data_IF_148093901721
#
_entry.id   IF_148093901721
#
_cell.length_a   1.000
_cell.length_b   1.000
_cell.length_c   1.000
_cell.angle_alpha   90.00
_cell.angle_beta   90.00
_cell.angle_gamma   90.00
#
_symmetry.space_group_name_H-M   'P 1'
#
loop_
_entity.id
_entity.type
_entity.pdbx_description
1 polymer ?
#
# COMPACT_ATOMS: atom_id res chain seq x y z
N UNK A 1 -27.42 5.37 -18.09
CA UNK A 1 -26.88 6.36 -18.03
C UNK A 1 -26.07 6.44 -16.58
N UNK A 2 -24.50 6.17 -16.75
CA UNK A 2 -23.79 6.01 -16.08
C UNK A 2 -23.69 6.75 -14.91
N UNK A 3 -23.41 6.52 -13.56
CA UNK A 3 -23.40 7.44 -11.90
C UNK A 3 -22.26 8.14 -12.85
N UNK A 4 -21.72 9.65 -12.09
CA UNK A 4 -20.81 10.33 -12.57
C UNK A 4 -19.18 9.48 -12.10
N UNK A 5 -19.70 8.38 -10.96
CA UNK A 5 -18.89 7.93 -10.49
C UNK A 5 -18.00 6.91 -11.49
N UNK A 6 -18.95 6.52 -12.06
CA UNK A 6 -18.31 5.59 -13.11
C UNK A 6 -17.59 5.85 -14.13
N UNK A 7 -18.14 7.02 -14.35
CA UNK A 7 -17.27 7.95 -15.97
C UNK A 7 -15.83 8.29 -15.26
N UNK A 8 -16.08 8.87 -13.93
CA UNK A 8 -14.69 9.30 -13.25
C UNK A 8 -13.64 8.33 -12.92
N UNK A 9 -14.44 7.35 -12.64
CA UNK A 9 -13.33 6.04 -12.03
C UNK A 9 -12.64 5.39 -13.64
N UNK A 10 -13.84 5.59 -14.61
CA UNK A 10 -12.87 5.09 -16.19
C UNK A 10 -11.93 6.40 -16.33
N UNK A 11 -11.94 7.46 -16.30
CA UNK A 11 -11.11 8.84 -16.54
C UNK A 11 -9.53 8.25 -16.01
N UNK A 12 -9.84 7.84 -14.54
CA UNK A 12 -8.55 7.85 -13.77
C UNK A 12 -7.76 6.57 -14.38
N UNK A 13 -8.40 5.17 -14.56
CA UNK A 13 -8.26 4.09 -15.03
C UNK A 13 -7.38 4.21 -16.06
N UNK A 14 -7.62 5.23 -17.38
CA UNK A 14 -7.02 5.66 -18.18
C UNK A 14 -5.87 6.34 -18.03
N UNK A 15 -5.77 7.35 -17.10
CA UNK A 15 -4.95 8.18 -16.95
C UNK A 15 -3.52 7.55 -15.80
N UNK A 16 -3.85 6.06 -15.32
CA UNK A 16 -2.97 5.70 -14.73
C UNK A 16 -2.59 4.18 -15.96
N UNK A 17 -3.13 4.43 -16.79
CA UNK A 17 -2.92 3.34 -17.82
C UNK A 17 -3.18 1.87 -17.24
N UNK A 18 -4.27 1.58 -16.69
CA UNK A 18 -4.64 0.87 -15.69
C UNK A 18 -4.62 -0.93 -16.70
N UNK A 19 -5.23 -0.61 -17.97
CA UNK A 19 -4.93 -1.87 -18.56
C UNK A 19 -3.52 -2.66 -18.43
N UNK A 20 -2.45 -1.86 -18.44
CA UNK A 20 -0.91 -2.32 -19.05
C UNK A 20 -0.83 -3.32 -17.48
N UNK A 21 -1.56 -3.11 -16.58
CA UNK A 21 -1.29 -3.81 -15.44
C UNK A 21 -1.83 -4.84 -14.22
N UNK A 22 -3.60 -4.21 -15.03
CA UNK A 22 -4.38 -5.18 -14.77
C UNK A 22 -4.15 -6.52 -14.29
N UNK A 23 -4.68 -7.18 -13.15
CA UNK A 23 -4.56 -8.57 -12.85
C UNK A 23 -3.47 -9.38 -12.93
N UNK A 24 -1.90 -8.32 -13.71
CA UNK A 24 -0.54 -8.58 -13.76
C UNK A 24 -0.02 -8.69 -12.68
N UNK A 25 1.17 -9.49 -12.48
CA UNK A 25 1.72 -9.65 -11.15
C UNK A 25 3.12 -10.26 -11.85
N UNK A 26 4.43 -9.42 -11.14
CA UNK A 26 5.70 -9.29 -11.46
C UNK A 26 6.51 -11.08 -10.82
N UNK A 27 5.70 -11.79 -10.00
CA UNK A 27 6.29 -13.09 -9.67
C UNK A 27 4.89 -14.05 -9.38
N UNK A 28 5.95 -15.55 -9.35
CA UNK A 28 4.63 -16.50 -9.33
C UNK A 28 3.20 -16.55 -10.22
N UNK A 29 3.40 -16.34 -11.11
CA UNK A 29 1.87 -16.44 -11.81
C UNK A 29 1.03 -17.10 -11.25
N UNK A 30 -0.55 -16.75 -10.86
CA UNK A 30 -1.24 -17.98 -10.56
C UNK A 30 -1.35 -17.72 -9.02
N UNK A 31 -0.60 -17.63 -8.28
CA UNK A 31 -0.72 -17.31 -6.70
C UNK A 31 -1.33 -16.49 -6.52
N UNK A 32 -2.01 -16.59 -5.09
CA UNK A 32 -2.39 -15.41 -4.31
C UNK A 32 -1.91 -15.48 -2.55
N UNK A 33 -2.05 -14.65 -1.79
CA UNK A 33 -1.38 -14.40 -0.72
C UNK A 33 -2.66 -15.06 0.04
N UNK A 34 -2.70 -15.76 0.95
CA UNK A 34 -3.94 -16.31 1.44
C UNK A 34 -3.06 -15.99 3.30
N UNK A 35 -4.33 -15.22 4.18
CA UNK A 35 -3.97 -14.78 5.70
C UNK A 35 -2.77 -13.90 6.00
N UNK A 36 -2.17 -12.91 4.77
CA UNK A 36 -1.03 -12.42 5.06
C UNK A 36 -0.59 -11.72 6.31
N UNK A 37 0.16 -11.82 7.51
CA UNK A 37 0.09 -10.96 8.30
C UNK A 37 1.57 -10.21 8.21
N UNK A 38 2.15 -9.32 8.42
CA UNK A 38 2.96 -8.57 8.55
C UNK A 38 3.67 -8.84 9.87
N UNK A 39 5.00 -9.25 9.45
CA UNK A 39 5.77 -9.22 10.54
C UNK A 39 6.84 -8.27 11.39
N UNK A 40 6.11 -7.80 12.34
CA UNK A 40 6.12 -6.60 12.88
C UNK A 40 7.50 -6.29 13.71
N UNK A 41 8.47 -7.27 13.75
CA UNK A 41 9.65 -7.13 14.13
C UNK A 41 10.35 -7.17 13.66
N UNK A 42 10.36 -6.56 11.89
CA UNK A 42 11.37 -6.61 10.90
C UNK A 42 11.82 -4.92 10.94
N UNK A 43 10.71 -4.07 11.85
CA UNK A 43 10.74 -2.62 11.83
C UNK A 43 11.82 -2.45 12.84
N UNK A 44 13.15 -2.06 12.54
CA UNK A 44 14.34 -2.08 13.93
C UNK A 44 14.06 -0.49 14.36
N UNK A 45 13.97 -0.24 15.95
CA UNK A 45 14.18 0.88 16.37
C UNK A 45 12.37 1.35 16.59
N UNK A 46 11.46 0.54 15.56
CA UNK A 46 10.06 0.87 16.13
C UNK A 46 9.73 0.19 16.70
N UNK A 47 8.22 0.80 17.38
CA UNK A 47 7.17 0.49 18.51
C UNK A 47 6.47 0.32 17.61
N UNK A 48 5.85 -1.00 17.67
CA UNK A 48 4.25 -0.72 17.25
C UNK A 48 3.50 -0.44 18.28
N UNK A 49 2.28 0.61 18.54
CA UNK A 49 1.56 1.35 19.15
C UNK A 49 0.38 0.90 19.05
N UNK A 50 -0.17 0.39 17.59
CA UNK A 50 -1.43 0.22 17.58
C UNK A 50 -1.21 -1.19 16.50
N UNK A 51 -2.40 -2.17 16.52
CA UNK A 51 -2.71 -2.76 15.73
C UNK A 51 -4.19 -3.32 15.56
N UNK A 52 -4.93 -2.82 15.23
CA UNK A 52 -6.45 -2.67 14.57
C UNK A 52 -6.70 -3.56 13.69
N UNK A 53 -7.83 -4.88 13.34
CA UNK A 53 -8.28 -5.38 12.46
C UNK A 53 -9.81 -4.24 12.07
N UNK A 54 -9.76 -3.70 10.71
CA UNK A 54 -11.01 -2.99 10.47
C UNK A 54 -11.78 -3.76 9.58
N UNK A 55 -12.89 -3.12 9.48
CA UNK A 55 -14.11 -3.78 8.78
C UNK A 55 -14.29 -3.81 7.29
N UNK A 56 -14.35 -5.58 7.03
CA UNK A 56 -13.82 -5.28 5.22
C UNK A 56 -14.83 -4.94 4.65
N UNK A 57 -14.81 -4.32 3.67
CA UNK A 57 -15.50 -4.11 2.38
C UNK A 57 -15.76 -4.82 0.90
N UNK A 58 -16.66 -5.18 0.72
CA UNK A 58 -17.27 -5.64 -1.16
C UNK A 58 -16.18 -7.04 -1.16
N UNK A 59 -14.97 -7.11 -1.67
CA UNK A 59 -13.95 -8.19 -1.86
C UNK A 59 -12.85 -8.21 -0.97
N UNK A 60 -12.55 -7.40 0.18
CA UNK A 60 -11.54 -7.76 0.96
C UNK A 60 -11.90 -8.88 1.90
N UNK A 61 -10.80 -9.54 1.80
CA UNK A 61 -11.02 -10.82 3.21
C UNK A 61 -10.56 -10.48 3.84
N UNK A 62 -9.47 -9.27 4.21
CA UNK A 62 -8.67 -8.85 5.52
C UNK A 62 -8.47 -7.53 5.62
N UNK A 63 -8.63 -6.37 6.53
CA UNK A 63 -7.98 -5.19 6.31
C UNK A 63 -7.60 -4.90 7.55
N UNK A 64 -6.42 -4.60 7.73
CA UNK A 64 -5.67 -4.34 9.27
C UNK A 64 -4.38 -3.15 9.08
N UNK A 65 -4.85 -2.16 9.86
CA UNK A 65 -4.26 -1.14 10.25
C UNK A 65 -3.20 -1.57 11.46
N UNK A 66 -1.96 -1.09 11.09
CA UNK A 66 -0.98 -0.68 11.81
C UNK A 66 0.00 0.52 12.28
N UNK A 67 0.09 1.07 13.50
CA UNK A 67 0.82 1.86 14.06
C UNK A 67 1.91 1.91 14.45
N UNK A 68 3.06 2.23 14.08
CA UNK A 68 4.02 2.43 14.20
C UNK A 68 4.80 3.80 15.06
N UNK A 69 5.66 3.82 16.29
CA UNK A 69 6.26 5.42 16.24
C UNK A 69 7.41 4.71 16.32
N UNK A 70 8.93 5.84 16.58
CA UNK A 70 9.78 6.10 17.48
C UNK A 70 9.69 6.57 18.81
N UNK A 71 10.38 5.91 19.49
CA UNK A 71 9.93 6.19 21.14
C UNK A 71 10.53 7.93 20.92
N UNK A 72 10.05 8.87 21.61
CA UNK A 72 9.74 10.22 21.61
C UNK A 72 10.55 10.74 23.28
N UNK A 73 11.71 11.50 22.99
CA UNK A 73 11.88 11.75 24.36
C UNK A 73 10.72 13.07 24.74
N UNK A 74 10.16 13.05 26.19
CA UNK A 74 9.38 13.97 26.18
C UNK A 74 9.87 16.19 25.73
N UNK A 75 8.96 16.65 24.70
CA UNK A 75 9.07 17.50 24.40
C UNK A 75 9.80 17.47 22.69
N UNK A 76 9.87 16.62 22.35
CA UNK A 76 10.46 16.19 20.64
C UNK A 76 9.00 16.13 19.97
N UNK A 77 9.17 15.84 18.63
CA UNK A 77 8.31 15.99 17.58
C UNK A 77 7.74 14.05 17.93
N UNK A 78 6.58 14.04 17.44
CA UNK A 78 5.88 12.62 17.37
C UNK A 78 6.62 11.92 16.25
N UNK A 79 7.36 10.84 15.91
CA UNK A 79 7.53 10.30 14.59
C UNK A 79 6.37 9.14 14.67
N UNK A 80 5.56 9.16 13.66
CA UNK A 80 4.94 7.92 13.90
C UNK A 80 4.36 7.75 11.90
N UNK A 81 4.11 6.41 11.76
CA UNK A 81 4.00 5.65 10.67
C UNK A 81 2.94 4.60 10.79
N UNK A 82 1.72 4.81 10.00
CA UNK A 82 0.31 4.25 9.49
C UNK A 82 0.70 3.55 8.57
N UNK A 83 0.59 2.14 8.41
CA UNK A 83 0.30 0.97 7.38
C UNK A 83 -0.62 0.16 7.48
N UNK A 84 -1.52 0.17 6.19
CA UNK A 84 -2.84 -0.26 6.04
C UNK A 84 -2.54 -1.43 4.86
N UNK A 85 -3.08 -2.92 5.58
CA UNK A 85 -2.59 -3.88 4.37
C UNK A 85 -4.40 -4.68 4.58
N UNK A 86 -4.50 -4.88 2.96
CA UNK A 86 -5.78 -5.23 2.72
C UNK A 86 -5.74 -5.99 1.84
N UNK A 87 -5.89 -7.46 2.06
CA UNK A 87 -6.05 -8.82 1.66
C UNK A 87 -7.67 -8.91 0.31
N UNK A 88 -7.11 -9.28 -0.65
CA UNK A 88 -8.57 -9.01 -2.01
C UNK A 88 -8.48 -10.99 -2.07
N UNK A 89 -9.70 -10.92 -2.42
CA UNK A 89 -10.16 -12.54 -3.42
C UNK A 89 -9.13 -12.84 -4.78
N UNK A 90 -8.38 -11.55 -5.37
CA UNK A 90 -8.09 -11.41 -6.69
C UNK A 90 -7.03 -10.42 -6.67
N UNK A 91 -5.89 -10.37 -8.28
CA UNK A 91 -4.77 -9.65 -8.01
C UNK A 91 -5.84 -8.40 -8.63
N UNK A 92 -6.70 -8.75 -9.26
CA UNK A 92 -7.62 -7.32 -10.34
C UNK A 92 -8.41 -6.72 -9.11
N UNK A 93 -8.81 -7.79 -8.21
CA UNK A 93 -9.23 -6.63 -7.17
C UNK A 93 -8.95 -5.56 -6.25
N UNK A 94 -7.76 -6.48 -6.09
CA UNK A 94 -6.56 -4.93 -5.21
C UNK A 94 -5.82 -4.60 -6.37
N UNK A 95 -5.96 -4.28 -7.25
CA UNK A 95 -5.35 -3.32 -8.38
C UNK A 95 -7.13 -2.33 -8.52
N UNK A 96 -8.09 -3.02 -8.69
CA UNK A 96 -9.05 -2.33 -9.20
C UNK A 96 -9.13 -1.10 -7.59
N UNK A 97 -9.11 -1.88 -6.36
CA UNK A 97 -9.31 -0.82 -4.88
C UNK A 97 -8.33 -0.34 -5.10
N UNK A 98 -6.65 -0.08 -5.62
CA UNK A 98 -5.84 0.88 -6.17
C UNK A 98 -6.54 2.12 -6.36
N UNK A 99 -7.31 1.57 -7.33
CA UNK A 99 -8.32 2.45 -8.24
C UNK A 99 -8.91 3.60 -7.63
N UNK A 100 -9.64 2.89 -6.40
CA UNK A 100 -10.67 3.21 -5.93
C UNK A 100 -9.75 4.10 -4.94
N UNK A 101 -8.90 3.73 -4.41
CA UNK A 101 -7.92 4.57 -3.49
C UNK A 101 -7.32 5.80 -4.28
N UNK A 102 -7.04 5.54 -5.33
CA UNK A 102 -6.63 7.34 -6.10
C UNK A 102 -7.18 8.26 -6.23
N UNK A 103 -8.62 7.65 -6.37
CA UNK A 103 -9.85 8.48 -6.81
C UNK A 103 -10.20 9.28 -5.58
N UNK A 104 -9.57 9.22 -4.20
CA UNK A 104 -9.91 9.86 -3.11
C UNK A 104 -8.82 10.87 -2.78
N UNK A 105 -7.71 10.56 -3.47
CA UNK A 105 -6.31 11.53 -3.67
C UNK A 105 -6.91 13.19 -4.40
N UNK A 106 -6.97 14.24 -3.79
CA UNK A 106 -6.99 15.67 -4.55
C UNK A 106 -6.44 15.59 -5.86
N UNK A 107 -4.91 15.26 -5.52
CA UNK A 107 -3.66 15.51 -6.68
C UNK A 107 -4.09 14.66 -8.10
N UNK A 108 -3.85 15.61 -8.80
CA UNK A 108 -4.27 15.06 -10.56
C UNK A 108 -3.72 13.41 -11.04
N UNK A 109 -3.00 13.47 -10.79
CA UNK A 109 -2.46 12.21 -10.58
C UNK A 109 -1.42 12.34 -9.09
N UNK A 110 -0.54 10.76 -9.09
CA UNK A 110 0.37 10.75 -8.62
C UNK A 110 1.77 9.99 -9.21
N UNK A 111 2.57 10.34 -8.89
CA UNK A 111 3.92 9.64 -9.69
C UNK A 111 3.92 8.42 -9.56
N UNK A 112 4.54 7.49 -10.23
CA UNK A 112 5.00 5.81 -10.31
C UNK A 112 6.45 5.85 -9.36
N UNK A 113 6.30 5.05 -8.36
CA UNK A 113 7.53 5.03 -7.51
C UNK A 113 8.71 4.52 -8.32
N UNK A 114 8.69 3.98 -9.30
CA UNK A 114 9.78 3.23 -9.63
C UNK A 114 10.50 4.99 -10.81
N UNK A 115 9.28 5.69 -10.81
CA UNK A 115 9.89 7.52 -11.70
C UNK A 115 11.05 7.79 -10.55
N UNK A 116 10.93 7.58 -9.38
CA UNK A 116 11.68 7.73 -8.08
C UNK A 116 12.66 6.65 -7.76
N UNK A 117 12.65 6.02 -8.38
CA UNK A 117 13.77 4.55 -8.05
C UNK A 117 13.45 4.12 -7.20
N UNK A 118 12.20 3.73 -6.72
CA UNK A 118 11.91 2.83 -6.01
C UNK A 118 10.98 1.88 -6.35
N UNK A 119 11.55 0.11 -6.96
CA UNK A 119 10.83 -1.10 -7.33
C UNK A 119 9.76 -1.73 -6.46
N UNK A 120 9.32 -1.39 -6.06
CA UNK A 120 8.22 -1.75 -5.04
C UNK A 120 6.84 -2.23 -5.97
N UNK A 121 6.08 -3.71 -5.34
CA UNK A 121 5.15 -3.82 -5.58
C UNK A 121 4.99 -4.41 -7.14
N UNK A 122 4.10 -4.59 -7.77
CA UNK A 122 4.01 -5.21 -8.72
C UNK A 122 3.55 -3.65 -9.72
N UNK A 123 2.69 -2.27 -8.67
CA UNK A 123 2.57 -1.37 -9.28
C UNK A 123 2.46 -0.41 -7.76
N UNK A 124 3.27 0.32 -7.81
CA UNK A 124 3.26 1.45 -6.85
C UNK A 124 3.54 2.91 -7.08
N UNK A 125 2.83 4.09 -6.44
CA UNK A 125 2.54 5.24 -6.75
C UNK A 125 3.24 6.14 -5.17
N UNK A 126 3.59 7.04 -5.00
CA UNK A 126 4.15 7.81 -3.99
C UNK A 126 3.51 9.29 -3.62
N UNK A 127 4.21 9.82 -3.33
CA UNK A 127 3.73 11.33 -2.78
C UNK A 127 4.47 12.22 -3.81
N UNK A 128 4.30 13.41 -4.33
CA UNK A 128 4.99 14.50 -5.19
C UNK A 128 6.20 14.92 -5.02
N UNK A 129 6.84 14.89 -3.29
CA UNK A 129 7.64 15.62 -2.88
C UNK A 129 8.96 14.82 -2.86
N UNK A 130 9.94 15.55 -2.87
CA UNK A 130 11.54 14.48 -2.68
C UNK A 130 11.20 13.12 -1.57
N UNK A 131 10.88 13.90 -0.16
CA UNK A 131 10.48 12.93 0.77
C UNK A 131 9.33 12.47 0.33
N UNK A 132 9.05 10.86 0.28
CA UNK A 132 8.04 9.88 0.36
C UNK A 132 7.45 9.36 1.55
N UNK A 133 6.72 10.55 2.16
CA UNK A 133 5.85 10.53 2.91
C UNK A 133 4.69 9.63 3.01
N UNK A 134 4.21 9.06 1.95
CA UNK A 134 3.33 8.50 1.57
C UNK A 134 3.80 7.38 0.16
N UNK A 135 3.23 5.89 0.85
CA UNK A 135 3.66 5.27 -0.44
C UNK A 135 2.27 4.21 -0.72
N UNK A 136 2.02 3.76 -1.54
CA UNK A 136 1.08 2.84 -1.69
C UNK A 136 1.25 1.88 -3.20
N UNK A 137 0.92 0.98 -2.67
CA UNK A 137 1.25 -0.42 -3.85
C UNK A 137 0.34 -1.31 -3.39
N UNK A 138 0.59 -2.27 -4.43
CA UNK A 138 -0.10 -3.91 -4.83
C UNK A 138 1.13 -4.83 -5.07
N UNK A 139 0.49 -5.76 -4.21
CA UNK A 139 1.57 -7.58 -4.99
C UNK A 139 0.46 -8.28 -4.46
N UNK A 140 0.72 -9.09 -6.07
CA UNK A 140 -0.41 -10.38 -5.78
C UNK A 140 -2.29 -9.55 -5.65
N UNK A 141 -2.77 -10.23 -4.77
CA UNK A 141 -3.94 -9.66 -4.18
C UNK A 141 -4.01 -8.68 -2.88
N UNK A 142 -2.98 -8.05 -2.56
CA UNK A 142 -2.69 -7.11 -1.19
C UNK A 142 -2.34 -5.91 -1.81
N UNK A 143 -3.33 -4.94 -0.93
CA UNK A 143 -2.85 -3.80 -1.37
C UNK A 143 -2.10 -3.07 -0.23
N UNK A 144 -1.55 -2.38 -0.24
CA UNK A 144 -0.75 -1.75 1.02
C UNK A 144 -0.55 -0.44 0.80
N UNK A 145 -1.18 0.24 1.84
CA UNK A 145 -0.67 1.89 1.88
C UNK A 145 -0.18 2.51 3.01
N UNK A 146 1.21 3.17 2.81
CA UNK A 146 1.67 3.46 4.08
C UNK A 146 1.75 5.06 3.94
N UNK A 147 2.11 5.62 5.13
CA UNK A 147 1.89 7.19 5.47
C UNK A 147 2.40 7.32 6.73
N UNK A 148 3.32 8.44 6.68
CA UNK A 148 3.54 9.18 7.75
C UNK A 148 2.77 10.41 8.43
N UNK A 149 2.56 9.92 10.00
CA UNK A 149 1.41 10.27 10.59
C UNK A 149 1.39 10.92 11.50
N UNK A 150 3.06 10.65 12.41
CA UNK A 150 4.26 11.88 13.07
C UNK A 150 3.46 13.37 12.69
N UNK A 151 4.07 14.36 14.06
CA UNK A 151 4.17 15.86 13.64
C UNK A 151 5.50 16.33 12.51
N UNK A 152 6.24 15.45 12.71
CA UNK A 152 7.36 15.40 12.12
C UNK A 152 7.39 14.45 10.70
N UNK A 153 7.64 14.21 9.23
CA UNK A 153 7.45 13.65 8.36
C UNK A 153 8.90 13.35 8.08
N UNK A 154 8.60 12.16 7.65
CA UNK A 154 9.86 11.17 7.35
C UNK A 154 9.32 10.12 5.98
N UNK A 155 10.33 9.91 5.74
CA UNK A 155 10.48 8.88 4.56
C UNK A 155 10.10 7.75 5.25
N UNK A 156 8.33 7.05 4.57
CA UNK A 156 8.39 5.75 4.42
C UNK A 156 8.67 4.42 3.58
N UNK A 157 9.99 5.01 2.76
CA UNK A 157 10.61 4.08 1.82
C UNK A 157 11.22 2.80 2.46
N UNK A 158 11.72 2.24 3.57
CA UNK A 158 12.16 1.40 4.56
C UNK A 158 10.95 0.11 4.53
N UNK A 159 9.72 0.70 5.22
CA UNK A 159 8.57 0.38 5.32
C UNK A 159 8.41 -0.42 4.66
N UNK A 160 8.44 0.57 2.97
CA UNK A 160 7.67 -0.34 1.78
C UNK A 160 8.37 -1.29 1.23
N UNK A 161 9.70 -1.41 0.99
CA UNK A 161 10.60 -2.34 0.84
C UNK A 161 10.71 -3.81 1.89
N UNK A 162 10.68 -3.45 3.07
CA UNK A 162 10.40 -4.33 4.17
C UNK A 162 8.93 -5.37 3.39
N UNK A 163 7.87 -4.83 3.90
CA UNK A 163 6.74 -5.11 3.57
C UNK A 163 7.00 -5.98 2.05
N UNK A 164 7.28 -5.37 0.90
CA UNK A 164 7.05 -6.00 -0.19
C UNK A 164 7.98 -7.24 -0.36
N UNK A 165 8.83 -7.12 0.54
CA UNK A 165 10.08 -8.33 0.54
C UNK A 165 9.44 -9.28 1.48
N UNK A 166 8.33 -9.02 2.61
CA UNK A 166 7.83 -9.99 3.42
C UNK A 166 6.71 -10.66 2.37
N UNK A 167 5.75 -10.26 1.63
CA UNK A 167 4.80 -10.39 0.94
C UNK A 167 5.49 -11.49 0.04
N UNK A 168 6.67 -11.67 -0.71
CA UNK A 168 7.33 -12.02 -1.53
C UNK A 168 8.10 -13.54 -1.13
N UNK A 169 8.36 -13.12 0.13
CA UNK A 169 8.58 -14.37 1.17
C UNK A 169 7.86 -14.97 1.77
N UNK A 170 6.65 -14.61 1.72
CA UNK A 170 5.36 -15.07 2.50
C UNK A 170 5.06 -16.69 1.08
N UNK A 171 4.99 -15.86 -0.17
CA UNK A 171 4.73 -16.73 -1.31
C UNK A 171 5.77 -17.69 -1.61
N UNK A 172 7.20 -17.81 -1.03
CA UNK A 172 8.18 -19.02 -1.27
C UNK A 172 8.01 -20.06 -0.18
N UNK A 173 7.54 -19.64 0.63
CA UNK A 173 7.36 -20.75 1.77
C UNK A 173 6.10 -21.63 1.29
N UNK A 174 4.99 -21.17 1.25
CA UNK A 174 4.05 -22.24 0.60
C UNK A 174 4.02 -23.02 -0.67
N UNK A 175 5.21 -23.20 -0.23
CA UNK A 175 5.73 -24.70 -2.03
C UNK A 175 5.00 -26.16 -0.78
#
# INVERSE_FOLDING_TARGET
MGSIDEEFRKMVKENYDFSSWAGKTKYFKGKLCENFFLHTKKFEGWSLEEKEELPTFYSERSTVQYIYNLPAEEGKERIAVAITVREFNSILEAHEALIDLLMTYMAPYLPRCEEKGLNIGDVCFGGHGDLQTSVIFTRYNILVRIDSVGTKDISVKEFAETIDSQIIADQQNHR
#
